data_IF_249712574706
#
_entry.id   IF_249712574706
#
_cell.length_a   1.000
_cell.length_b   1.000
_cell.length_c   1.000
_cell.angle_alpha   90.00
_cell.angle_beta   90.00
_cell.angle_gamma   90.00
#
_symmetry.space_group_name_H-M   'P 1'
#
loop_
_entity.id
_entity.type
_entity.pdbx_description
1 polymer ?
#
# COMPACT_ATOMS: atom_id res chain seq x y z
N UNK A 1 -31.75 8.50 -4.84
CA UNK A 1 -30.59 7.29 -4.45
C UNK A 1 -31.69 6.09 -4.16
N UNK A 2 -31.26 4.98 -4.72
CA UNK A 2 -32.31 3.72 -4.48
C UNK A 2 -32.02 2.90 -3.06
N UNK A 3 -31.65 3.72 -1.77
CA UNK A 3 -32.03 2.81 -0.71
C UNK A 3 -30.90 2.26 0.11
N UNK A 4 -29.54 2.18 -1.01
CA UNK A 4 -28.55 1.51 -0.45
C UNK A 4 -27.66 2.34 0.19
N UNK A 5 -27.08 1.00 1.39
CA UNK A 5 -26.64 1.80 2.65
C UNK A 5 -25.08 2.42 1.79
N UNK A 6 -24.39 3.95 1.53
CA UNK A 6 -23.76 4.64 1.10
C UNK A 6 -22.71 5.13 2.54
N UNK A 7 -21.50 5.05 2.12
CA UNK A 7 -20.72 5.89 3.16
C UNK A 7 -19.49 5.82 2.64
N UNK A 8 -19.19 7.50 2.96
CA UNK A 8 -18.03 8.40 2.71
C UNK A 8 -17.49 8.46 3.59
N UNK A 9 -15.90 8.36 3.11
CA UNK A 9 -15.36 8.65 4.92
C UNK A 9 -13.84 9.49 4.31
N UNK A 10 -13.54 10.63 4.85
CA UNK A 10 -12.78 11.27 4.57
C UNK A 10 -10.93 11.19 5.27
N UNK A 11 -9.73 10.62 4.58
CA UNK A 11 -8.69 10.32 5.50
C UNK A 11 -7.84 11.63 5.17
N UNK A 12 -6.60 11.67 5.80
CA UNK A 12 -5.29 12.62 5.57
C UNK A 12 -5.39 13.17 3.94
N UNK A 13 -5.26 11.89 2.95
CA UNK A 13 -4.51 11.92 1.60
C UNK A 13 -5.67 11.40 0.84
N UNK A 14 -6.98 10.97 1.02
CA UNK A 14 -7.35 10.12 0.65
C UNK A 14 -8.54 9.97 0.90
N UNK A 15 -9.89 10.08 0.18
CA UNK A 15 -11.36 9.49 0.56
C UNK A 15 -11.81 8.33 0.43
N UNK A 16 -12.36 7.26 0.87
CA UNK A 16 -12.98 6.24 0.30
C UNK A 16 -14.90 6.19 0.36
N UNK A 17 -15.39 5.88 -0.61
CA UNK A 17 -16.10 5.20 -0.85
C UNK A 17 -16.44 3.87 -0.82
N UNK A 18 -17.98 3.64 -0.26
CA UNK A 18 -18.35 2.09 0.14
C UNK A 18 -19.56 2.04 -0.31
N UNK A 19 -20.38 1.33 -0.93
CA UNK A 19 -21.97 0.82 -1.20
C UNK A 19 -21.84 0.00 -0.96
N UNK A 20 -23.01 -0.38 -0.05
CA UNK A 20 -23.52 -2.02 0.25
C UNK A 20 -24.88 -2.34 -0.76
N UNK A 21 -25.02 -3.37 -1.49
CA UNK A 21 -26.01 -3.65 -2.51
C UNK A 21 -25.87 -5.21 -2.10
N UNK A 22 -27.29 -5.34 -1.68
CA UNK A 22 -28.29 -6.33 -1.36
C UNK A 22 -27.50 -7.11 -3.08
N UNK A 23 -27.41 -8.87 -2.00
CA UNK A 23 -27.43 -10.07 -3.13
C UNK A 23 -28.61 -11.06 -3.21
N UNK A 24 -29.13 -10.74 -4.04
CA UNK A 24 -30.00 -12.48 -4.26
C UNK A 24 -29.27 -13.56 -4.10
N UNK A 25 -29.51 -14.66 -3.80
CA UNK A 25 -29.38 -16.23 -3.68
C UNK A 25 -28.91 -16.69 -5.52
N UNK A 26 -29.84 -15.82 -6.06
CA UNK A 26 -29.66 -15.99 -7.80
C UNK A 26 -28.24 -15.18 -8.35
N UNK A 27 -27.79 -14.22 -7.73
CA UNK A 27 -26.73 -13.76 -8.04
C UNK A 27 -25.35 -14.64 -8.00
N UNK A 28 -24.78 -15.42 -8.75
CA UNK A 28 -23.61 -16.42 -8.32
C UNK A 28 -22.42 -15.34 -8.82
N UNK A 29 -22.59 -14.18 -9.65
CA UNK A 29 -21.59 -13.67 -10.32
C UNK A 29 -21.39 -12.27 -9.76
N UNK A 30 -19.87 -12.03 -9.87
CA UNK A 30 -19.50 -10.54 -9.23
C UNK A 30 -20.84 -9.33 -9.86
N UNK A 31 -21.33 -8.36 -9.69
CA UNK A 31 -22.09 -7.88 -9.73
C UNK A 31 -21.15 -6.69 -10.86
N UNK A 32 -21.76 -5.91 -11.55
CA UNK A 32 -21.46 -4.23 -12.37
C UNK A 32 -21.33 -3.47 -11.22
N UNK A 33 -20.61 -2.29 -11.63
CA UNK A 33 -20.58 -1.13 -10.83
C UNK A 33 -21.83 -0.57 -10.86
N UNK A 34 -22.51 -0.28 -9.72
CA UNK A 34 -23.59 0.41 -9.42
C UNK A 34 -23.99 1.91 -10.87
N UNK A 35 -24.17 2.56 -11.38
CA UNK A 35 -24.41 3.59 -12.12
C UNK A 35 -24.28 4.95 -11.30
N UNK A 36 -24.86 4.99 -10.22
CA UNK A 36 -24.66 6.24 -9.23
C UNK A 36 -23.68 6.11 -8.53
N UNK A 37 -23.00 4.64 -8.46
CA UNK A 37 -21.14 5.19 -8.16
C UNK A 37 -20.55 5.19 -9.21
N UNK A 38 -20.60 4.87 -10.50
CA UNK A 38 -19.91 4.77 -11.39
C UNK A 38 -20.10 6.48 -12.07
N UNK A 39 -21.62 7.59 -12.20
CA UNK A 39 -21.46 8.65 -11.62
C UNK A 39 -20.43 9.38 -11.27
N UNK A 40 -20.71 8.65 -9.77
CA UNK A 40 -19.98 9.87 -8.75
C UNK A 40 -18.42 9.53 -8.48
N UNK A 41 -17.78 8.62 -9.41
CA UNK A 41 -16.42 8.44 -9.30
C UNK A 41 -16.06 8.98 -10.95
N UNK A 42 -17.24 8.86 -11.78
CA UNK A 42 -16.39 9.21 -13.15
C UNK A 42 -15.75 10.41 -13.50
N UNK A 43 -15.68 11.96 -12.58
CA UNK A 43 -15.01 12.96 -12.41
C UNK A 43 -13.69 12.93 -12.17
N UNK A 44 -13.17 11.55 -10.83
CA UNK A 44 -12.00 11.39 -10.74
C UNK A 44 -11.50 9.97 -10.87
N UNK A 45 -12.05 9.65 -11.78
CA UNK A 45 -11.80 8.04 -12.44
C UNK A 45 -9.93 8.16 -12.61
N UNK A 46 -9.29 8.74 -12.63
CA UNK A 46 -8.30 8.77 -13.22
C UNK A 46 -7.15 8.83 -11.65
N UNK A 47 -8.07 9.54 -10.59
CA UNK A 47 -7.43 9.66 -9.54
C UNK A 47 -7.67 8.12 -8.05
N UNK A 48 -8.20 7.45 -9.05
CA UNK A 48 -9.20 5.80 -8.21
C UNK A 48 -7.56 5.42 -8.48
N UNK A 49 -7.51 5.24 -6.91
CA UNK A 49 -5.81 4.50 -6.39
C UNK A 49 -6.07 2.71 -6.27
N UNK A 50 -7.62 2.74 -5.68
CA UNK A 50 -8.11 1.05 -5.12
C UNK A 50 -9.56 0.97 -5.61
N UNK A 51 -9.58 -0.29 -6.65
CA UNK A 51 -11.46 -0.33 -6.23
C UNK A 51 -11.64 -2.03 -5.86
N UNK A 52 -12.34 -2.38 -4.94
CA UNK A 52 -12.29 -3.63 -4.21
C UNK A 52 -13.64 -3.87 -4.34
N UNK A 53 -14.02 -5.23 -4.64
CA UNK A 53 -15.49 -5.90 -4.74
C UNK A 53 -15.40 -6.76 -3.21
N UNK A 54 -16.10 -6.46 -2.74
CA UNK A 54 -16.60 -8.25 -1.84
C UNK A 54 -17.78 -8.69 -1.99
N UNK A 55 -17.84 -9.91 -2.56
CA UNK A 55 -19.21 -10.90 -2.61
C UNK A 55 -19.14 -11.51 -1.16
N UNK A 56 -20.23 -11.88 -0.68
CA UNK A 56 -20.83 -11.95 0.50
C UNK A 56 -21.74 -13.43 0.14
N UNK A 57 -21.06 -14.64 0.63
CA UNK A 57 -21.90 -15.43 0.58
C UNK A 57 -21.98 -16.38 1.82
N UNK A 58 -23.23 -17.07 1.80
CA UNK A 58 -23.45 -18.54 3.65
C UNK A 58 -22.81 -19.72 2.71
N UNK A 59 -22.81 -20.20 3.49
CA UNK A 59 -21.69 -21.44 3.15
C UNK A 59 -22.97 -22.22 2.78
N UNK A 60 -22.53 -23.19 1.30
CA UNK A 60 -22.87 -23.97 0.50
C UNK A 60 -22.01 -24.60 -0.32
N UNK A 61 -22.48 -25.60 -1.22
CA UNK A 61 -21.09 -25.97 -2.03
C UNK A 61 -20.49 -25.16 -2.65
N UNK A 62 -19.44 -24.65 -2.11
CA UNK A 62 -18.93 -24.03 -3.15
C UNK A 62 -17.98 -24.26 -4.24
N UNK A 63 -18.22 -23.76 -5.58
CA UNK A 63 -17.39 -24.36 -6.63
C UNK A 63 -16.30 -23.03 -7.02
N UNK A 64 -15.45 -22.88 -6.77
CA UNK A 64 -14.49 -21.45 -6.86
C UNK A 64 -13.93 -21.25 -8.39
N UNK A 65 -14.51 -22.11 -9.31
CA UNK A 65 -14.19 -21.93 -10.67
C UNK A 65 -15.06 -20.73 -10.99
N UNK A 66 -16.35 -21.18 -10.58
CA UNK A 66 -17.64 -20.19 -11.12
C UNK A 66 -16.79 -18.15 -10.71
N UNK A 67 -16.21 -18.17 -9.77
CA UNK A 67 -16.09 -16.83 -9.41
C UNK A 67 -14.96 -16.11 -10.40
N UNK A 68 -14.20 -17.12 -11.10
CA UNK A 68 -13.11 -16.85 -12.38
C UNK A 68 -12.13 -16.55 -11.36
N UNK A 69 -11.43 -16.88 -10.22
CA UNK A 69 -10.22 -16.01 -9.67
C UNK A 69 -9.21 -17.44 -10.73
N UNK A 70 -8.04 -17.08 -10.54
CA UNK A 70 -7.04 -17.51 -11.05
C UNK A 70 -5.93 -17.70 -10.05
N UNK A 71 -5.45 -19.07 -9.70
CA UNK A 71 -4.46 -19.43 -8.25
C UNK A 71 -4.66 -18.80 -7.30
N UNK A 72 -6.30 -18.73 -6.76
CA UNK A 72 -6.59 -18.26 -5.78
C UNK A 72 -5.68 -19.02 -4.23
N UNK A 73 -5.86 -17.43 -3.37
CA UNK A 73 -5.13 -18.09 -2.18
C UNK A 73 -6.40 -17.86 -1.07
N UNK A 74 -6.57 -18.43 -0.09
CA UNK A 74 -7.53 -18.23 1.09
C UNK A 74 -7.26 -18.45 2.46
N UNK A 75 -8.20 -18.13 2.98
CA UNK A 75 -8.19 -17.85 4.87
C UNK A 75 -9.47 -18.35 5.31
N UNK A 76 -9.15 -19.01 6.55
CA UNK A 76 -10.27 -19.28 7.30
C UNK A 76 -9.90 -18.23 8.60
N UNK A 77 -10.88 -17.32 8.37
CA UNK A 77 -10.74 -15.89 9.20
C UNK A 77 -11.95 -15.78 10.43
N UNK A 78 -12.04 -15.04 11.43
CA UNK A 78 -12.50 -14.92 12.52
C UNK A 78 -12.55 -16.07 13.63
N UNK A 79 -11.64 -16.61 13.83
CA UNK A 79 -11.52 -17.71 14.24
C UNK A 79 -12.11 -19.38 13.58
N UNK A 80 -12.38 -19.47 11.85
CA UNK A 80 -13.12 -20.35 11.42
C UNK A 80 -14.05 -20.07 11.31
N UNK A 81 -14.56 -18.86 11.79
CA UNK A 81 -16.11 -18.52 11.28
C UNK A 81 -16.41 -17.99 10.22
N UNK A 82 -15.71 -17.80 9.14
CA UNK A 82 -15.52 -17.57 7.51
C UNK A 82 -14.83 -17.63 7.45
N UNK A 83 -14.77 -17.99 5.54
CA UNK A 83 -13.42 -18.08 4.79
C UNK A 83 -13.57 -16.88 3.75
N UNK A 84 -12.30 -16.44 3.44
CA UNK A 84 -12.08 -15.44 2.29
C UNK A 84 -11.30 -15.60 1.54
N UNK A 85 -11.59 -15.96 0.04
CA UNK A 85 -10.54 -15.99 -1.23
C UNK A 85 -10.35 -14.77 -1.73
N UNK A 86 -9.60 -14.58 -2.47
CA UNK A 86 -8.67 -14.10 -3.34
C UNK A 86 -7.99 -14.56 -4.24
N UNK A 87 -7.62 -13.76 -5.68
CA UNK A 87 -6.13 -14.01 -6.36
C UNK A 87 -5.43 -12.60 -6.56
N UNK A 88 -6.07 -11.89 -5.67
CA UNK A 88 -5.58 -10.74 -5.51
C UNK A 88 -4.78 -10.00 -7.28
N UNK A 89 -6.09 -10.14 -8.30
CA UNK A 89 -5.46 -9.62 -9.68
C UNK A 89 -6.55 -8.97 -10.08
N UNK A 90 -6.36 -7.78 -10.30
CA UNK A 90 -7.39 -6.53 -11.38
C UNK A 90 -7.85 -7.40 -11.75
N UNK A 91 -9.20 -7.13 -12.11
CA UNK A 91 -10.33 -7.56 -13.37
C UNK A 91 -9.82 -6.68 -14.27
N UNK A 92 -10.08 -6.67 -15.68
CA UNK A 92 -10.04 -5.80 -16.41
C UNK A 92 -10.90 -4.21 -16.17
N UNK A 93 -11.93 -4.02 -15.46
CA UNK A 93 -11.74 -3.03 -14.74
C UNK A 93 -11.18 -1.77 -14.07
N UNK A 94 -9.69 -2.93 -13.61
CA UNK A 94 -9.27 -2.82 -12.57
C UNK A 94 -9.66 -3.00 -10.90
N UNK A 95 -10.40 -4.10 -10.51
CA UNK A 95 -10.98 -4.18 -9.31
C UNK A 95 -10.36 -5.29 -8.83
N UNK A 96 -9.98 -5.13 -7.50
CA UNK A 96 -10.07 -6.07 -6.73
C UNK A 96 -10.43 -7.10 -6.05
N UNK A 97 -10.47 -8.55 -6.11
CA UNK A 97 -12.15 -9.10 -5.96
C UNK A 97 -11.92 -10.27 -4.45
N UNK A 98 -12.95 -10.38 -3.61
CA UNK A 98 -12.91 -10.97 -2.84
C UNK A 98 -13.92 -11.65 -2.52
N UNK A 99 -14.26 -13.09 -2.16
CA UNK A 99 -15.21 -13.48 -1.71
C UNK A 99 -15.04 -14.14 -0.30
N UNK A 100 -16.14 -13.77 0.47
CA UNK A 100 -16.25 -13.91 1.54
C UNK A 100 -17.64 -14.85 2.12
N UNK A 101 -17.58 -16.14 2.28
CA UNK A 101 -17.86 -16.70 2.93
C UNK A 101 -18.16 -16.73 4.35
N UNK A 102 -19.25 -16.59 4.70
CA UNK A 102 -20.23 -16.40 6.17
C UNK A 102 -20.71 -17.60 6.47
N UNK A 103 -19.95 -18.28 7.96
CA UNK A 103 -20.19 -19.55 8.18
C UNK A 103 -20.92 -19.78 9.26
N UNK A 104 -20.63 -18.85 10.40
CA UNK A 104 -21.24 -18.49 11.52
C UNK A 104 -21.37 -16.66 11.96
N UNK A 105 -20.60 -16.11 11.55
CA UNK A 105 -20.79 -14.71 11.76
C UNK A 105 -22.03 -14.18 11.93
N UNK A 106 -22.63 -13.14 13.35
CA UNK A 106 -23.54 -12.44 13.14
C UNK A 106 -23.07 -11.62 11.93
N UNK A 107 -24.32 -10.41 11.80
CA UNK A 107 -24.05 -9.13 10.68
C UNK A 107 -22.92 -7.99 11.57
N UNK A 108 -22.92 -8.08 12.70
CA UNK A 108 -21.87 -7.22 13.24
C UNK A 108 -20.66 -7.66 13.01
N UNK A 109 -19.83 -8.95 13.45
CA UNK A 109 -18.70 -9.59 13.21
C UNK A 109 -18.53 -9.40 11.95
N UNK A 110 -19.35 -10.00 10.98
CA UNK A 110 -19.14 -10.26 9.66
C UNK A 110 -18.77 -8.62 8.65
N UNK A 111 -19.63 -7.36 8.99
CA UNK A 111 -19.25 -6.06 8.81
C UNK A 111 -17.81 -6.01 9.30
N UNK A 112 -17.43 -6.21 9.99
CA UNK A 112 -15.87 -5.94 11.09
C UNK A 112 -14.72 -6.06 10.06
N UNK A 113 -15.25 -8.00 9.64
CA UNK A 113 -14.33 -8.76 8.84
C UNK A 113 -14.48 -7.60 7.25
N UNK A 114 -15.36 -7.77 6.93
CA UNK A 114 -15.41 -7.38 5.41
C UNK A 114 -14.38 -5.47 5.84
N UNK A 115 -15.01 -4.40 6.37
CA UNK A 115 -14.27 -3.61 6.99
C UNK A 115 -12.36 -3.78 6.91
N UNK A 116 -12.53 -4.86 7.79
CA UNK A 116 -10.45 -5.06 7.66
C UNK A 116 -9.93 -5.55 6.58
N UNK A 117 -11.04 -6.39 5.57
CA UNK A 117 -10.15 -6.81 4.55
C UNK A 117 -10.42 -5.24 3.86
N UNK A 118 -11.23 -4.47 3.51
CA UNK A 118 -10.86 -3.56 2.66
C UNK A 118 -10.53 -2.24 3.25
N UNK A 119 -9.82 -2.53 4.68
CA UNK A 119 -8.63 -1.26 5.14
C UNK A 119 -7.05 -2.26 4.83
N UNK A 120 -7.43 -3.44 4.77
CA UNK A 120 -6.11 -4.08 4.48
C UNK A 120 -5.67 -3.31 2.66
N UNK A 121 -6.32 -3.45 1.76
CA UNK A 121 -6.81 -3.39 0.45
C UNK A 121 -5.90 -1.73 0.44
N UNK A 122 -6.90 -0.98 0.92
CA UNK A 122 -6.95 0.43 0.73
C UNK A 122 -5.09 0.95 1.41
N UNK A 123 -4.84 0.50 2.65
CA UNK A 123 -3.82 0.93 3.43
C UNK A 123 -2.50 0.31 2.66
N UNK A 124 -2.90 -0.99 2.22
CA UNK A 124 -1.71 -1.40 1.65
C UNK A 124 -1.02 -0.90 -0.26
N UNK A 125 -2.32 -0.51 -0.60
CA UNK A 125 -2.21 0.58 -2.06
C UNK A 125 -1.57 1.91 -1.75
N UNK A 126 -2.36 2.78 -0.33
CA UNK A 126 -1.51 3.79 -0.32
C UNK A 126 0.14 3.94 -0.09
N UNK A 127 0.44 2.94 0.69
CA UNK A 127 1.67 2.47 1.03
C UNK A 127 2.39 2.24 -0.10
N UNK A 128 1.96 1.14 -0.85
CA UNK A 128 2.89 1.02 -2.53
C UNK A 128 2.81 2.51 -3.38
N UNK A 129 2.14 3.61 -3.14
CA UNK A 129 2.49 4.89 -3.94
C UNK A 129 3.60 5.17 -3.86
N UNK A 130 4.13 4.80 -3.12
CA UNK A 130 5.78 5.17 -2.45
C UNK A 130 6.81 4.96 -3.54
N UNK A 131 6.23 3.66 -3.82
CA UNK A 131 7.69 2.39 -4.43
C UNK A 131 7.79 3.74 -5.82
N UNK A 132 7.16 4.23 -6.79
CA UNK A 132 8.16 4.52 -7.66
C UNK A 132 8.86 5.67 -7.03
N UNK A 133 8.54 6.55 -5.89
CA UNK A 133 9.08 7.75 -5.46
C UNK A 133 10.56 7.03 -4.72
N UNK A 134 10.30 5.78 -4.27
CA UNK A 134 11.77 5.72 -3.91
C UNK A 134 12.71 5.11 -4.38
N UNK A 135 12.09 4.52 -5.81
CA UNK A 135 13.17 4.20 -7.08
C UNK A 135 13.66 5.39 -7.41
N UNK A 136 12.84 6.66 -7.92
CA UNK A 136 13.61 8.08 -8.30
C UNK A 136 14.54 8.57 -7.33
N UNK A 137 14.20 8.54 -6.16
CA UNK A 137 15.25 9.14 -4.83
C UNK A 137 16.47 8.29 -5.07
N UNK A 138 16.41 7.15 -5.05
CA UNK A 138 17.26 5.71 -4.75
C UNK A 138 18.33 6.12 -5.91
N UNK A 139 17.90 6.59 -7.41
CA UNK A 139 18.82 6.98 -8.17
C UNK A 139 19.62 7.97 -8.54
N UNK A 140 18.74 8.66 -7.99
CA UNK A 140 19.78 10.20 -7.02
C UNK A 140 20.11 10.27 -6.16
N UNK A 141 20.47 9.53 -4.89
CA UNK A 141 21.11 9.11 -4.14
C UNK A 141 22.72 8.36 -4.62
N UNK A 142 22.33 7.69 -5.71
CA UNK A 142 23.81 7.43 -5.92
C UNK A 142 24.72 8.07 -6.78
N UNK A 143 24.27 9.37 -7.15
CA UNK A 143 24.63 10.71 -8.16
C UNK A 143 25.54 11.38 -6.77
N UNK A 144 24.56 11.53 -5.11
CA UNK A 144 24.94 12.43 -4.40
C UNK A 144 25.78 11.47 -3.75
N UNK A 145 25.91 10.30 -3.77
CA UNK A 145 26.89 9.88 -2.94
C UNK A 145 28.09 9.63 -3.49
N UNK A 146 28.20 9.62 -4.92
CA UNK A 146 29.67 10.22 -5.68
C UNK A 146 30.19 11.21 -5.95
N UNK A 147 29.18 12.07 -5.89
CA UNK A 147 29.58 13.78 -5.51
C UNK A 147 30.19 13.85 -3.90
N UNK A 148 29.60 13.15 -2.97
CA UNK A 148 30.27 13.46 -1.64
C UNK A 148 31.85 12.75 -1.51
N UNK A 149 31.46 11.70 -2.18
CA UNK A 149 33.20 10.72 -2.40
C UNK A 149 34.30 11.91 -2.87
N UNK A 150 33.71 12.75 -4.00
CA UNK A 150 34.77 13.35 -4.93
C UNK A 150 35.29 14.37 -3.77
N UNK A 151 34.20 15.08 -3.03
CA UNK A 151 34.15 16.08 -2.05
C UNK A 151 35.06 16.22 -1.21
N UNK A 152 35.18 14.86 -0.63
CA UNK A 152 36.00 14.07 0.76
C UNK A 152 36.74 13.82 0.42
N UNK A 153 37.49 13.12 -0.89
CA UNK A 153 38.84 13.58 -1.75
C UNK A 153 39.43 14.31 -2.01
N UNK A 154 38.59 15.70 -2.08
CA UNK A 154 39.76 16.77 -2.80
C UNK A 154 39.39 17.63 -1.33
N UNK A 155 38.35 17.43 -0.12
CA UNK A 155 39.11 18.02 1.08
C UNK A 155 39.87 17.24 1.88
N UNK A 156 40.68 16.30 1.52
CA UNK A 156 41.59 15.36 2.23
C UNK A 156 42.85 16.01 1.37
N UNK A 157 43.08 16.47 0.16
CA UNK A 157 44.00 16.81 -0.42
C UNK A 157 44.10 18.45 -0.90
N UNK A 158 43.53 19.10 0.23
CA UNK A 158 43.65 20.57 -0.01
C UNK A 158 44.85 21.34 0.95
N UNK A 159 45.58 21.59 -0.46
CA UNK A 159 46.27 22.80 0.00
C UNK A 159 45.82 24.43 -0.18
N UNK A 160 45.44 24.52 0.47
CA UNK A 160 44.65 26.15 1.54
C UNK A 160 43.94 27.20 -0.06
N UNK A 161 44.20 27.32 -1.41
CA UNK A 161 43.86 28.00 -2.35
C UNK A 161 42.41 27.40 -3.01
N UNK A 162 41.95 26.30 -2.71
CA UNK A 162 40.42 25.75 -3.12
C UNK A 162 39.69 26.05 -2.71
N UNK A 163 39.90 26.18 -0.91
CA UNK A 163 38.70 25.95 -0.05
C UNK A 163 37.45 26.59 -0.24
N UNK A 164 37.38 28.16 -1.01
CA UNK A 164 36.44 28.42 -1.11
C UNK A 164 35.20 27.65 -2.15
N UNK A 165 35.53 27.31 -2.90
CA UNK A 165 35.31 26.57 -4.21
C UNK A 165 34.79 25.21 -3.69
N UNK A 166 35.04 24.70 -2.48
CA UNK A 166 35.14 23.10 -2.54
C UNK A 166 33.81 23.79 -0.72
N UNK A 167 34.09 24.56 -0.53
CA UNK A 167 32.55 24.67 0.93
C UNK A 167 31.32 24.98 -0.22
N UNK A 168 31.34 26.40 -1.50
CA UNK A 168 30.24 26.26 -1.96
C UNK A 168 29.59 24.94 -2.66
N UNK A 169 30.38 23.64 -3.42
CA UNK A 169 30.07 22.71 -4.08
C UNK A 169 29.58 21.71 -2.87
N UNK A 170 30.28 21.92 -1.15
CA UNK A 170 29.61 20.76 -0.16
C UNK A 170 28.26 21.53 0.20
N UNK A 171 28.02 23.19 0.32
CA UNK A 171 27.40 23.75 -0.10
C UNK A 171 25.69 23.38 -0.47
N UNK A 172 26.12 23.36 -1.97
CA UNK A 172 25.45 23.06 -3.01
C UNK A 172 24.77 21.78 -3.15
N UNK A 173 25.77 20.86 -2.47
CA UNK A 173 25.02 19.13 -2.37
C UNK A 173 24.11 19.06 -0.87
N UNK A 174 24.80 19.84 -0.17
CA UNK A 174 23.92 19.92 1.34
C UNK A 174 22.47 20.56 1.21
N UNK A 175 21.99 21.39 0.30
CA UNK A 175 20.83 22.32 -0.21
C UNK A 175 20.10 20.99 -1.02
N UNK A 176 20.80 20.53 -1.98
CA UNK A 176 19.93 19.19 -2.73
C UNK A 176 19.39 18.33 -1.89
N UNK A 177 20.57 17.31 -1.02
CA UNK A 177 19.84 16.67 -0.24
C UNK A 177 18.72 17.04 0.68
N UNK A 178 18.75 18.49 1.78
CA UNK A 178 18.12 18.69 2.18
C UNK A 178 16.16 18.70 1.67
N UNK A 179 16.19 19.85 0.19
CA UNK A 179 15.32 19.63 -0.32
C UNK A 179 14.73 18.33 -0.70
N UNK A 180 15.02 17.13 -1.23
CA UNK A 180 14.71 15.78 -1.07
C UNK A 180 13.96 15.58 0.32
N UNK A 181 15.28 15.88 1.18
CA UNK A 181 14.39 14.90 2.60
C UNK A 181 13.22 15.74 2.57
N UNK A 182 12.92 17.18 2.97
CA UNK A 182 11.57 17.83 2.99
C UNK A 182 10.55 17.30 2.01
N UNK A 183 10.78 17.25 0.83
CA UNK A 183 10.25 16.84 0.10
C UNK A 183 9.08 15.04 0.12
N UNK A 184 10.53 14.44 0.63
CA UNK A 184 9.97 13.08 0.74
C UNK A 184 9.57 12.54 2.38
N UNK A 185 9.66 12.99 3.27
CA UNK A 185 9.66 12.72 4.64
C UNK A 185 7.93 12.34 5.25
N UNK A 186 7.40 13.33 4.53
CA UNK A 186 6.02 13.27 5.01
C UNK A 186 5.59 11.69 4.13
N UNK A 187 5.58 11.63 3.33
CA UNK A 187 5.68 10.46 2.15
C UNK A 187 5.92 8.94 2.87
N UNK A 188 7.27 9.22 2.99
CA UNK A 188 7.79 7.99 3.74
C UNK A 188 7.39 7.44 5.25
N UNK A 189 7.20 8.46 5.51
CA UNK A 189 6.48 8.60 7.49
C UNK A 189 4.97 8.09 7.21
N UNK A 190 4.63 8.39 6.36
CA UNK A 190 2.90 7.61 5.75
C UNK A 190 3.11 7.01 5.22
N UNK A 191 3.98 6.03 4.52
CA UNK A 191 3.88 4.63 3.94
C UNK A 191 4.49 3.48 5.27
N UNK A 192 5.06 4.35 6.29
CA UNK A 192 5.72 3.61 7.70
C UNK A 192 3.87 3.08 7.99
N UNK A 193 3.61 4.29 8.53
CA UNK A 193 1.75 3.96 9.37
C UNK A 193 1.00 3.71 8.42
N UNK A 194 0.85 3.52 7.19
CA UNK A 194 -0.15 2.22 6.29
C UNK A 194 0.52 1.10 6.50
N UNK A 195 1.81 0.84 6.23
CA UNK A 195 2.44 -1.31 7.17
C UNK A 195 2.10 -1.39 7.94
N UNK A 196 1.99 -0.62 8.94
CA UNK A 196 1.56 -0.96 10.20
C UNK A 196 -0.15 -1.05 10.40
N UNK A 197 -0.46 -0.39 9.97
CA UNK A 197 -1.89 -0.65 9.96
C UNK A 197 -2.32 -2.05 9.03
N UNK A 198 -1.76 -2.30 7.47
CA UNK A 198 -1.58 -3.63 6.70
C UNK A 198 -1.19 -4.69 8.08
N UNK A 199 -0.39 -4.93 8.41
CA UNK A 199 0.13 -6.04 9.34
C UNK A 199 -1.06 -5.89 10.54
N UNK A 200 -1.34 -4.65 11.39
CA UNK A 200 -2.30 -4.87 12.21
C UNK A 200 -3.83 -5.78 11.98
N UNK A 201 -4.17 -5.02 11.19
CA UNK A 201 -5.08 -5.77 10.42
C UNK A 201 -5.52 -7.37 9.68
N UNK A 202 -4.33 -7.14 9.39
CA UNK A 202 -3.83 -8.97 9.20
C UNK A 202 -3.92 -9.71 10.21
N UNK A 203 -3.28 -9.71 11.60
CA UNK A 203 -3.17 -10.12 12.74
C UNK A 203 -4.90 -10.11 13.51
N UNK A 204 -5.80 -9.21 13.18
CA UNK A 204 -6.87 -9.03 13.52
C UNK A 204 -7.88 -9.90 13.01
N UNK A 205 -7.64 -10.56 11.63
CA UNK A 205 -8.16 -11.55 11.15
C UNK A 205 -8.22 -12.75 11.30
N UNK A 206 -7.23 -12.88 12.12
CA UNK A 206 -6.78 -14.75 13.20
C UNK A 206 -7.46 -15.22 11.84
N UNK A 207 -6.51 -15.34 10.92
CA UNK A 207 -6.83 -16.38 10.01
C UNK A 207 -5.92 -17.96 10.47
N UNK A 208 -6.84 -18.93 9.48
CA UNK A 208 -6.06 -20.27 10.08
C UNK A 208 -6.04 -20.78 8.72
N UNK A 209 -5.30 -21.41 8.08
CA UNK A 209 -5.87 -22.57 6.71
C UNK A 209 -6.80 -23.09 6.47
N UNK A 210 -7.03 -22.68 4.72
CA UNK A 210 -8.06 -23.77 4.47
C UNK A 210 -8.07 -24.33 3.59
N UNK A 211 -7.76 -25.99 3.29
CA UNK A 211 -7.45 -26.76 2.62
C UNK A 211 -5.95 -26.49 2.13
N UNK A 212 -5.55 -26.61 1.06
CA UNK A 212 -4.01 -26.64 1.01
C UNK A 212 -3.56 -25.20 0.26
N UNK A 213 -4.36 -24.21 0.09
CA UNK A 213 -4.22 -22.98 -0.48
C UNK A 213 -3.37 -21.80 0.37
N UNK A 214 -2.80 -20.96 -0.34
CA UNK A 214 -1.79 -20.53 0.33
C UNK A 214 -2.68 -19.70 1.62
N UNK A 215 -2.40 -18.69 2.67
CA UNK A 215 -3.08 -18.31 3.28
C UNK A 215 -3.10 -16.92 2.60
N UNK A 216 -3.88 -16.09 2.82
CA UNK A 216 -4.39 -14.31 2.35
C UNK A 216 -2.82 -13.52 2.91
N UNK A 217 -2.62 -13.60 4.14
CA UNK A 217 -1.33 -12.63 4.90
C UNK A 217 -0.03 -13.20 4.80
N UNK A 218 -0.27 -14.30 4.04
CA UNK A 218 1.21 -14.50 4.04
C UNK A 218 1.66 -14.33 2.53
N UNK A 219 0.31 -14.48 1.32
CA UNK A 219 0.80 -13.99 0.10
C UNK A 219 1.02 -12.30 0.54
N UNK A 220 0.02 -11.67 0.99
CA UNK A 220 0.41 -10.33 1.27
C UNK A 220 1.64 -9.93 1.28
N UNK A 221 2.09 -10.63 2.71
CA UNK A 221 3.10 -10.26 3.68
C UNK A 221 4.51 -10.22 2.38
N UNK A 222 4.49 -11.71 1.88
CA UNK A 222 5.72 -11.70 0.31
C UNK A 222 5.82 -10.86 -0.41
N UNK A 223 4.52 -10.30 -0.95
CA UNK A 223 4.73 -9.41 -1.52
C UNK A 223 4.76 -7.76 -1.29
N UNK A 224 4.34 -7.38 -0.12
CA UNK A 224 4.07 -6.38 0.62
C UNK A 224 5.49 -5.82 1.47
N UNK A 225 5.87 -6.82 2.25
CA UNK A 225 7.12 -6.41 2.52
C UNK A 225 7.78 -6.15 2.23
N UNK A 226 8.75 -6.69 0.71
CA UNK A 226 9.92 -5.96 -0.06
C UNK A 226 9.27 -4.67 -0.17
N UNK A 227 8.64 -4.33 -0.40
CA UNK A 227 7.91 -2.63 -0.68
C UNK A 227 8.49 -1.87 0.27
N UNK A 228 8.11 -2.63 1.84
CA UNK A 228 7.72 -1.49 2.70
C UNK A 228 9.73 -0.99 2.82
N UNK A 229 10.21 -2.41 2.68
CA UNK A 229 11.97 -2.76 3.35
C UNK A 229 12.27 -1.51 2.27
N UNK A 230 12.30 -1.26 0.66
CA UNK A 230 12.61 -0.79 -0.20
C UNK A 230 12.49 0.64 0.30
N UNK A 231 11.24 1.03 0.57
CA UNK A 231 11.01 2.45 1.01
C UNK A 231 11.75 3.01 2.02
N UNK A 232 11.54 2.39 3.04
CA UNK A 232 12.54 2.64 4.58
C UNK A 232 14.35 2.80 4.42
N UNK A 233 14.58 1.47 3.70
CA UNK A 233 16.24 1.90 3.31
C UNK A 233 16.43 2.94 2.28
N UNK A 234 15.60 3.39 1.52
CA UNK A 234 15.86 4.31 1.02
C UNK A 234 15.72 5.70 1.34
N UNK A 235 14.91 6.00 2.50
CA UNK A 235 14.80 7.03 3.42
C UNK A 235 15.80 6.95 4.73
N UNK A 236 16.58 5.22 4.79
CA UNK A 236 17.71 6.05 5.77
C UNK A 236 18.55 5.93 5.11
N UNK A 237 19.23 5.91 3.89
CA UNK A 237 20.13 6.29 3.27
C UNK A 237 20.15 7.27 3.13
N UNK A 238 19.24 8.25 2.73
CA UNK A 238 18.72 9.51 2.64
C UNK A 238 19.29 10.68 3.90
N UNK A 239 18.98 9.57 5.09
CA UNK A 239 19.51 10.40 6.32
C UNK A 239 20.43 10.22 6.61
N UNK A 240 21.50 9.28 6.21
CA UNK A 240 22.50 8.90 6.86
C UNK A 240 23.77 9.83 5.47
N UNK A 241 23.06 9.80 4.30
CA UNK A 241 23.41 10.91 3.76
C UNK A 241 23.40 12.33 4.02
N UNK A 242 22.49 13.04 4.33
CA UNK A 242 22.14 14.06 5.10
C UNK A 242 23.66 14.56 6.17
N UNK A 243 23.72 13.56 7.05
CA UNK A 243 24.79 13.32 8.13
C UNK A 243 26.15 13.72 7.41
N UNK A 244 26.59 12.34 6.70
CA UNK A 244 27.80 12.89 6.13
C UNK A 244 28.16 13.61 5.34
N UNK A 245 26.97 14.85 4.77
CA UNK A 245 26.87 16.03 4.23
C UNK A 245 27.30 17.10 4.77
N UNK A 246 26.94 17.00 5.93
CA UNK A 246 26.58 18.02 7.49
C UNK A 246 28.18 17.56 7.83
N UNK A 247 28.90 16.27 8.38
CA UNK A 247 29.94 16.56 9.06
C UNK A 247 30.96 16.42 7.95
N UNK A 248 31.03 16.68 6.80
CA UNK A 248 32.30 17.21 5.74
C UNK A 248 31.92 18.65 5.82
N UNK A 249 31.18 19.42 5.91
CA UNK A 249 31.02 20.99 5.84
C UNK A 249 31.60 21.46 7.17
N UNK A 250 31.83 20.76 8.23
CA UNK A 250 32.10 20.87 9.99
C UNK A 250 33.39 21.14 9.22
N UNK A 251 34.20 20.21 9.05
CA UNK A 251 35.74 20.20 8.70
C UNK A 251 36.08 21.21 8.00
#
# INVERSE_FOLDING_TARGET
MDGHPFKWERHTEFFTLTLVVPCTTADTTWQTLPPVLAEAIAPQAAQVINAVQVLVRHEQDLNLAHYGFKDPCGSCVGGGDAVVWSDFRLTEDGTNRFLFINRRLNAYRQGRMIRRLLEIETYRMMASLTLSTAKQLSQELDAFDKTLVCLSERSAGVDGHDSKGLLEAIAHLSRQVVSRTVKTRHRFGATQAYAQLVFERLGELRESHVGDCQRLGVFIERRFKPTVRYCAATEQRLEQLAKNVANLGDL
#
